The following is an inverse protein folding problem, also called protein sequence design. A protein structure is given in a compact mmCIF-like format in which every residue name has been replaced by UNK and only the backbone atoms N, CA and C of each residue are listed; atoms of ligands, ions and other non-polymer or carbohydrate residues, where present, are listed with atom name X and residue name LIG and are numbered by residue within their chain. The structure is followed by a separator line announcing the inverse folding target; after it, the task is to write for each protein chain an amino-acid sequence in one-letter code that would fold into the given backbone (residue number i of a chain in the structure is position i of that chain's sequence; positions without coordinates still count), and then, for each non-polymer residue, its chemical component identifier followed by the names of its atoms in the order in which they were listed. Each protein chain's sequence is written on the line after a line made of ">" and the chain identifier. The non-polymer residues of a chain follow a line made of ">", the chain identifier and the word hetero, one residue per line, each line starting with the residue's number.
data_IF_928835804715
#
_entry.id   IF_928835804715
#
_cell.length_a   1.000
_cell.length_b   1.000
_cell.length_c   1.000
_cell.angle_alpha   90.00
_cell.angle_beta   90.00
_cell.angle_gamma   90.00
#
_symmetry.space_group_name_H-M   'P 1'
#
loop_
_entity.id
_entity.type
_entity.pdbx_description
1 polymer ?
#
# COMPACT_ATOMS: atom_id res chain seq x y z
N UNK A 1 12.89 -7.02 1.59
CA UNK A 1 11.93 -5.99 1.12
C UNK A 1 11.15 -5.92 2.46
N UNK A 2 10.26 -4.62 2.07
CA UNK A 2 9.74 -4.75 2.70
C UNK A 2 8.11 -4.56 2.61
N UNK A 3 7.16 -4.95 3.29
CA UNK A 3 5.87 -5.16 3.30
C UNK A 3 5.28 -3.34 4.11
N UNK A 4 4.97 -2.09 2.85
CA UNK A 4 4.55 -0.69 3.60
C UNK A 4 3.06 -1.77 3.75
N UNK A 5 2.51 -2.50 4.63
CA UNK A 5 0.95 -2.56 5.87
C UNK A 5 0.21 -1.26 5.97
N UNK A 6 0.30 -0.19 5.06
CA UNK A 6 -0.12 0.39 5.01
C UNK A 6 -1.88 1.06 5.05
N UNK A 7 -1.53 1.05 6.28
CA UNK A 7 -3.64 1.28 7.19
C UNK A 7 -3.75 2.48 6.61
N UNK A 8 -4.84 3.16 5.42
CA UNK A 8 -5.10 3.99 4.61
C UNK A 8 -4.25 5.36 4.99
N UNK A 9 -4.98 6.21 4.69
CA UNK A 9 -4.65 7.35 4.27
C UNK A 9 -4.20 8.48 5.44
N UNK A 10 -3.55 7.98 6.61
CA UNK A 10 -3.00 8.20 7.87
C UNK A 10 -1.38 9.02 7.50
N UNK A 11 -0.84 8.09 6.82
CA UNK A 11 0.83 8.66 6.80
C UNK A 11 0.71 9.41 5.47
N UNK A 12 1.19 10.67 5.48
CA UNK A 12 1.36 11.93 4.31
C UNK A 12 2.01 11.60 3.18
N UNK A 13 1.77 12.37 2.32
CA UNK A 13 2.67 11.70 0.87
C UNK A 13 4.25 12.08 1.71
N UNK A 14 4.53 13.29 2.40
CA UNK A 14 5.91 13.80 2.32
C UNK A 14 6.49 11.72 3.34
N UNK A 15 5.82 11.70 4.39
CA UNK A 15 5.95 10.32 4.90
C UNK A 15 6.39 9.41 4.51
N UNK A 16 5.63 8.71 3.79
CA UNK A 16 5.80 7.80 2.70
C UNK A 16 6.69 7.82 1.61
N UNK A 17 7.59 9.18 0.72
CA UNK A 17 8.28 9.56 0.08
C UNK A 17 9.59 9.24 0.88
N UNK A 18 9.46 9.93 2.00
CA UNK A 18 10.92 9.49 3.20
C UNK A 18 11.16 7.74 3.50
N UNK A 19 10.37 7.32 3.82
CA UNK A 19 9.78 5.70 4.01
C UNK A 19 10.39 5.08 2.27
N UNK A 20 10.20 5.58 1.19
CA UNK A 20 10.66 4.62 -0.03
C UNK A 20 12.06 4.80 0.02
N UNK A 21 12.02 6.31 0.16
CA UNK A 21 13.62 6.63 0.38
C UNK A 21 14.83 6.20 1.18
N UNK A 22 14.06 5.33 2.50
CA UNK A 22 14.73 5.32 3.18
C UNK A 22 14.79 3.67 3.10
N UNK A 23 14.09 3.12 2.39
CA UNK A 23 14.05 1.52 1.97
C UNK A 23 15.29 1.38 0.74
N UNK A 24 15.37 2.40 -0.16
CA UNK A 24 16.22 2.28 -1.51
C UNK A 24 17.76 2.73 -0.89
N UNK A 25 18.01 3.74 0.49
CA UNK A 25 19.20 3.47 0.89
C UNK A 25 19.59 2.36 1.97
N UNK A 26 18.71 1.20 2.32
CA UNK A 26 18.88 -0.29 2.46
C UNK A 26 18.87 -0.87 1.46
N UNK A 27 18.83 -0.27 0.64
CA UNK A 27 19.25 -1.34 -0.63
C UNK A 27 17.77 -2.53 -0.90
N UNK A 28 17.15 -2.32 -0.49
CA UNK A 28 15.69 -2.88 -0.80
C UNK A 28 15.58 -2.76 -2.19
N UNK A 29 14.48 -3.66 -2.63
CA UNK A 29 14.75 -4.08 -4.16
C UNK A 29 12.95 -3.81 -4.83
N UNK A 30 12.24 -4.27 -3.68
CA UNK A 30 10.78 -3.99 -3.41
C UNK A 30 10.41 -3.54 -2.51
N UNK A 31 9.02 -2.31 -2.61
CA UNK A 31 8.04 -2.42 -1.47
C UNK A 31 6.82 -3.09 -1.58
N UNK A 32 6.01 -3.55 -1.02
CA UNK A 32 4.72 -3.94 -1.23
C UNK A 32 3.57 -2.97 -0.45
N UNK A 33 2.66 -2.79 -0.72
CA UNK A 33 1.41 -2.28 -0.19
C UNK A 33 -0.07 -3.33 -0.11
N UNK A 34 -0.82 -3.30 0.65
CA UNK A 34 -1.65 -3.91 1.08
C UNK A 34 -2.92 -2.81 1.32
N UNK A 35 -4.21 -2.59 1.27
CA UNK A 35 -4.89 -1.90 1.29
C UNK A 35 -6.28 -2.14 0.39
N UNK A 36 -7.31 -1.33 1.12
CA UNK A 36 -8.61 -2.33 1.08
C UNK A 36 -9.06 -1.68 -0.27
N UNK A 37 -9.34 -2.41 -1.33
CA UNK A 37 -9.97 -2.21 -2.57
C UNK A 37 -10.51 -1.32 -2.84
N UNK A 38 -11.69 -0.76 -2.15
CA UNK A 38 -12.36 0.45 -2.15
C UNK A 38 -11.58 1.75 -1.60
N UNK A 39 -10.74 1.53 -1.28
CA UNK A 39 -10.26 3.14 -0.28
C UNK A 39 -9.25 4.00 -1.77
N UNK A 40 -9.90 4.70 -2.13
CA UNK A 40 -9.89 5.36 -3.12
C UNK A 40 -8.47 6.64 -3.06
N UNK A 41 -8.65 6.98 -1.53
CA UNK A 41 -7.38 8.11 -1.51
C UNK A 41 -6.45 6.99 -1.38
N UNK A 42 -5.96 6.12 -0.99
CA UNK A 42 -4.93 5.20 -0.49
C UNK A 42 -4.74 4.91 -2.12
N UNK A 43 -5.46 4.81 -3.14
CA UNK A 43 -4.85 3.64 -4.56
C UNK A 43 -4.24 5.25 -5.18
N UNK A 44 -4.70 6.16 -4.93
CA UNK A 44 -4.54 7.19 -5.79
C UNK A 44 -3.05 7.60 -5.11
N UNK A 45 -2.67 7.15 -4.01
CA UNK A 45 -1.51 7.45 -3.34
C UNK A 45 -0.56 6.53 -3.81
N UNK A 46 -0.96 5.07 -3.90
CA UNK A 46 -0.21 4.22 -4.56
C UNK A 46 0.27 4.75 -5.94
N UNK A 47 -0.50 5.07 -6.74
CA UNK A 47 -0.42 5.25 -8.07
C UNK A 47 0.78 6.67 -8.37
N UNK A 48 0.22 7.51 -7.31
CA UNK A 48 1.16 9.04 -7.12
C UNK A 48 2.58 8.40 -6.80
N UNK A 49 2.73 7.06 -5.88
CA UNK A 49 4.50 7.05 -6.28
C UNK A 49 4.99 5.48 -7.09
N UNK A 50 4.31 5.60 -7.89
CA UNK A 50 4.33 4.40 -9.08
C UNK A 50 4.40 3.01 -8.63
N UNK A 51 3.23 2.86 -7.73
CA UNK A 51 2.74 1.40 -7.27
C UNK A 51 1.64 0.75 -8.66
N UNK A 52 2.19 -0.71 -8.89
CA UNK A 52 1.57 -1.56 -9.70
C UNK A 52 0.73 -2.37 -8.85
N UNK A 53 -0.93 -2.49 -9.08
CA UNK A 53 -1.45 -3.33 -8.38
C UNK A 53 -1.67 -4.91 -9.18
N UNK A 54 -1.12 -5.69 -8.26
CA UNK A 54 -0.82 -6.80 -8.84
C UNK A 54 -1.71 -8.17 -8.22
N UNK A 55 -2.77 -7.92 -7.59
CA UNK A 55 -3.36 -8.59 -7.00
C UNK A 55 -4.73 -8.31 -6.30
N UNK A 56 -5.61 -8.92 -6.30
CA UNK A 56 -6.95 -8.44 -5.28
C UNK A 56 -7.37 -9.99 -4.84
N UNK A 57 -7.70 -9.68 -3.68
CA UNK A 57 -7.88 -10.93 -2.50
C UNK A 57 -10.17 -10.36 -1.92
N UNK A 58 -10.83 -11.57 -2.52
CA UNK A 58 -12.13 -10.45 -2.11
C UNK A 58 -12.05 -11.60 -0.78
N UNK A 59 -12.82 -11.01 0.14
CA UNK A 59 -13.13 -10.66 1.45
C UNK A 59 -11.97 -11.22 2.23
N UNK A 60 -10.98 -10.43 2.14
CA UNK A 60 -9.93 -10.90 2.71
C UNK A 60 -10.09 -10.78 4.12
N UNK A 61 -10.21 -9.50 4.68
CA UNK A 61 -10.38 -8.62 5.57
C UNK A 61 -11.55 -8.08 6.21
N UNK A 62 -11.94 -7.80 7.73
CA UNK A 62 -12.84 -7.64 8.51
C UNK A 62 -12.68 -6.15 8.55
N UNK A 63 -13.53 -4.82 7.98
CA UNK A 63 -13.50 -3.75 8.84
C UNK A 63 -13.74 -3.54 10.15
N UNK A 64 -13.34 -1.81 10.20
CA UNK A 64 -14.21 -1.65 12.18
C UNK A 64 -15.74 -2.50 11.98
N UNK A 65 -16.70 -2.10 11.42
CA UNK A 65 -17.99 -2.34 11.45
C UNK A 65 -18.47 -3.75 11.32
N UNK A 66 -16.84 -4.65 11.37
CA UNK A 66 -17.60 -6.14 10.78
C UNK A 66 -17.96 -6.56 9.37
N UNK A 67 -18.01 -5.82 8.57
CA UNK A 67 -17.86 -5.94 6.85
C UNK A 67 -16.80 -6.47 6.43
N UNK A 68 -16.39 -7.71 5.77
CA UNK A 68 -15.82 -8.23 5.04
C UNK A 68 -15.51 -7.47 3.62
N UNK A 69 -14.23 -7.37 3.30
CA UNK A 69 -13.72 -6.01 2.67
C UNK A 69 -13.02 -6.69 1.53
N UNK A 70 -12.74 -6.82 0.30
CA UNK A 70 -11.68 -7.04 -0.50
C UNK A 70 -9.89 -6.18 -0.66
N UNK A 71 -9.20 -6.54 -0.50
CA UNK A 71 -8.07 -6.18 -0.66
C UNK A 71 -7.11 -6.20 -1.56
N UNK A 72 -6.42 -5.29 -1.79
CA UNK A 72 -5.91 -4.67 -3.21
C UNK A 72 -4.48 -4.69 -2.24
N UNK A 73 -3.57 -5.44 -3.62
CA UNK A 73 -2.06 -5.80 -3.64
C UNK A 73 -1.28 -5.02 -3.91
N UNK A 74 -0.42 -4.26 -4.12
CA UNK A 74 0.28 -3.69 -4.76
C UNK A 74 1.98 -3.52 -4.46
N UNK A 75 2.71 -3.33 -5.51
CA UNK A 75 4.28 -3.45 -5.55
C UNK A 75 5.05 -2.41 -6.29
N UNK A 76 6.39 -1.88 -5.48
CA UNK A 76 6.72 -0.85 -5.92
C UNK A 76 8.40 -1.61 -6.81
N UNK A 77 9.09 -1.35 -7.40
CA UNK A 77 10.39 -1.66 -7.97
C UNK A 77 11.19 -0.39 -7.34
N UNK A 78 12.25 -0.95 -6.73
CA UNK A 78 12.95 0.63 -5.60
C UNK A 78 14.31 0.70 -6.89
#
# INVERSE_FOLDING_TARGET
>A
EISLGLVGSEMCIRDRAKLLDECRNRHMRKACGIIFADNRGSIALMKHFGFTQFGLMPQAATDSTGTMRDMSYWHLDL
#
